data_IF_261207602431
#
_entry.id   IF_261207602431
#
_cell.length_a   1.000
_cell.length_b   1.000
_cell.length_c   1.000
_cell.angle_alpha   90.00
_cell.angle_beta   90.00
_cell.angle_gamma   90.00
#
_symmetry.space_group_name_H-M   'P 1'
#
loop_
_entity.id
_entity.type
_entity.pdbx_description
1 polymer ?
2 non-polymer ?
3 water ?
#
# COMPACT_ATOMS: atom_id res chain seq x y z
N UNK A 1 -2.71 16.44 -21.76
CA UNK A 1 -1.79 17.17 -20.93
C UNK A 1 -2.70 17.76 -19.88
N UNK A 2 -2.51 17.19 -18.71
CA UNK A 2 -3.18 17.52 -17.48
C UNK A 2 -2.12 18.27 -16.64
N UNK A 3 -2.58 19.20 -15.80
CA UNK A 3 -1.71 20.02 -14.97
C UNK A 3 -2.00 19.63 -13.53
N UNK A 4 -1.01 19.64 -12.63
CA UNK A 4 -1.27 19.39 -11.21
C UNK A 4 -2.01 20.62 -10.69
N UNK A 5 -3.25 20.53 -10.22
CA UNK A 5 -4.00 21.64 -9.68
C UNK A 5 -3.28 22.21 -8.46
N UNK A 6 -3.35 23.53 -8.28
CA UNK A 6 -2.73 24.12 -7.12
C UNK A 6 -3.49 23.68 -5.87
N UNK A 7 -2.76 23.67 -4.78
CA UNK A 7 -3.31 23.31 -3.50
C UNK A 7 -4.13 24.52 -3.03
N UNK A 8 -5.33 24.44 -2.44
CA UNK A 8 -6.11 25.61 -2.06
C UNK A 8 -5.72 26.25 -0.72
N UNK A 9 -4.56 25.90 -0.15
CA UNK A 9 -4.03 26.43 1.11
C UNK A 9 -2.52 26.29 1.02
N UNK A 10 -1.75 26.93 1.90
CA UNK A 10 -0.29 26.83 1.88
C UNK A 10 0.11 25.44 2.36
N UNK A 11 1.33 25.03 2.02
CA UNK A 11 1.88 23.73 2.35
C UNK A 11 1.85 23.45 3.84
N UNK A 12 1.94 24.44 4.70
CA UNK A 12 1.97 24.22 6.15
C UNK A 12 0.64 24.47 6.83
N UNK A 13 -0.44 24.66 6.08
CA UNK A 13 -1.73 24.98 6.69
C UNK A 13 -2.49 23.82 7.36
N UNK A 14 -2.13 22.54 7.25
CA UNK A 14 -2.83 21.47 7.94
C UNK A 14 -2.05 21.07 9.19
N UNK A 15 -0.88 21.66 9.42
CA UNK A 15 -0.05 21.37 10.56
C UNK A 15 -0.75 21.73 11.88
N UNK A 16 -0.65 20.97 12.97
CA UNK A 16 0.17 19.76 13.09
C UNK A 16 -0.50 18.46 12.64
N UNK A 17 -1.73 18.49 12.10
CA UNK A 17 -2.49 17.29 11.84
C UNK A 17 -1.88 16.57 10.66
N UNK A 18 -1.50 17.28 9.61
CA UNK A 18 -0.71 16.69 8.54
C UNK A 18 0.43 17.70 8.40
N UNK A 19 1.70 17.29 8.50
CA UNK A 19 2.82 18.20 8.42
C UNK A 19 3.12 18.77 7.05
N UNK A 20 3.90 19.85 7.01
CA UNK A 20 4.37 20.46 5.78
C UNK A 20 5.23 19.46 5.03
N UNK A 21 6.03 18.65 5.74
CA UNK A 21 6.84 17.64 5.08
C UNK A 21 5.95 16.60 4.42
N UNK A 22 4.86 16.17 5.06
CA UNK A 22 4.01 15.21 4.41
C UNK A 22 3.40 15.85 3.18
N UNK A 23 2.97 17.11 3.16
CA UNK A 23 2.37 17.48 1.90
C UNK A 23 3.49 17.75 0.88
N UNK A 24 4.72 18.14 1.25
CA UNK A 24 5.83 18.29 0.31
C UNK A 24 6.05 16.97 -0.45
N UNK A 25 6.03 15.78 0.18
CA UNK A 25 6.14 14.50 -0.53
C UNK A 25 4.84 14.02 -1.17
N UNK A 26 3.71 14.08 -0.46
CA UNK A 26 2.45 13.56 -0.95
C UNK A 26 1.96 14.40 -2.12
N UNK A 27 2.00 15.73 -2.06
CA UNK A 27 1.55 16.56 -3.15
C UNK A 27 2.68 16.76 -4.16
N UNK A 28 3.83 17.23 -3.67
CA UNK A 28 4.93 17.56 -4.55
C UNK A 28 5.62 16.39 -5.22
N UNK A 29 5.57 15.16 -4.71
CA UNK A 29 6.25 14.06 -5.36
C UNK A 29 5.23 13.04 -5.82
N UNK A 30 4.37 12.49 -4.95
CA UNK A 30 3.43 11.47 -5.35
C UNK A 30 2.32 11.94 -6.30
N UNK A 31 1.59 13.00 -5.96
CA UNK A 31 0.50 13.46 -6.80
C UNK A 31 1.08 13.97 -8.11
N UNK A 32 2.19 14.69 -8.10
CA UNK A 32 2.89 15.11 -9.30
C UNK A 32 3.29 13.92 -10.19
N UNK A 33 3.81 12.84 -9.63
CA UNK A 33 4.22 11.69 -10.44
C UNK A 33 3.03 11.05 -11.15
N UNK A 34 1.85 11.00 -10.52
CA UNK A 34 0.66 10.47 -11.18
C UNK A 34 0.28 11.33 -12.38
N UNK A 35 0.38 12.64 -12.32
CA UNK A 35 0.09 13.50 -13.47
C UNK A 35 1.13 13.29 -14.57
N UNK A 36 2.43 13.27 -14.28
CA UNK A 36 3.46 13.04 -15.26
C UNK A 36 3.27 11.68 -15.90
N UNK A 37 3.00 10.63 -15.13
CA UNK A 37 2.78 9.31 -15.71
C UNK A 37 1.55 9.24 -16.58
N UNK A 38 0.47 9.91 -16.20
CA UNK A 38 -0.75 9.93 -16.99
C UNK A 38 -0.49 10.68 -18.30
N UNK A 39 0.16 11.84 -18.28
CA UNK A 39 0.44 12.55 -19.51
C UNK A 39 1.28 11.72 -20.46
N UNK A 40 2.23 10.96 -19.95
CA UNK A 40 3.05 10.09 -20.76
C UNK A 40 2.29 8.91 -21.30
N UNK A 41 1.38 8.33 -20.56
CA UNK A 41 0.65 7.22 -21.10
C UNK A 41 -0.39 7.59 -22.14
N UNK A 42 -1.02 8.76 -22.14
CA UNK A 42 -2.09 9.06 -23.08
C UNK A 42 -1.67 9.85 -24.33
N UNK A 43 -0.44 10.33 -24.39
CA UNK A 43 0.04 11.15 -25.49
C UNK A 43 -0.10 10.32 -26.75
N UNK A 44 -0.77 10.83 -27.78
CA UNK A 44 -0.94 10.09 -29.03
C UNK A 44 -2.04 9.04 -29.02
N UNK A 45 -2.88 8.94 -28.00
CA UNK A 45 -3.93 7.94 -27.92
C UNK A 45 -5.31 8.61 -28.02
N UNK A 46 -6.42 7.84 -28.10
CA UNK A 46 -7.77 8.43 -28.12
C UNK A 46 -8.18 9.02 -26.77
N UNK A 47 -7.44 8.72 -25.68
CA UNK A 47 -7.68 9.29 -24.35
C UNK A 47 -7.24 10.74 -24.29
N UNK A 48 -6.32 11.17 -25.18
CA UNK A 48 -5.89 12.55 -25.15
C UNK A 48 -7.06 13.43 -25.59
N UNK A 49 -7.32 14.50 -24.86
CA UNK A 49 -8.43 15.35 -25.22
C UNK A 49 -9.68 14.91 -24.46
N UNK A 50 -9.76 13.76 -23.80
CA UNK A 50 -10.93 13.48 -22.98
C UNK A 50 -10.67 14.09 -21.60
N UNK A 51 -11.73 14.27 -20.82
CA UNK A 51 -11.61 14.82 -19.48
C UNK A 51 -11.14 13.68 -18.58
N UNK A 52 -10.70 14.09 -17.40
CA UNK A 52 -10.24 13.13 -16.45
C UNK A 52 -11.29 12.12 -16.04
N UNK A 53 -12.53 12.55 -15.83
CA UNK A 53 -13.57 11.61 -15.43
C UNK A 53 -13.90 10.63 -16.54
N UNK A 54 -13.87 11.06 -17.82
CA UNK A 54 -14.20 10.16 -18.92
C UNK A 54 -13.08 9.15 -19.06
N UNK A 55 -11.82 9.56 -18.86
CA UNK A 55 -10.70 8.63 -18.90
C UNK A 55 -10.88 7.61 -17.78
N UNK A 56 -11.19 8.03 -16.56
CA UNK A 56 -11.38 7.10 -15.47
C UNK A 56 -12.50 6.12 -15.76
N UNK A 57 -13.63 6.57 -16.32
CA UNK A 57 -14.74 5.67 -16.58
C UNK A 57 -14.55 4.75 -17.77
N UNK A 58 -13.53 4.97 -18.60
CA UNK A 58 -13.43 4.12 -19.78
C UNK A 58 -12.13 3.36 -19.90
N UNK A 59 -11.18 3.50 -18.96
CA UNK A 59 -9.92 2.80 -19.08
C UNK A 59 -9.72 1.69 -18.05
N UNK A 60 -8.60 1.00 -18.19
CA UNK A 60 -8.18 0.04 -17.21
C UNK A 60 -6.66 0.06 -17.25
N UNK A 61 -5.98 -0.76 -16.46
CA UNK A 61 -4.53 -0.80 -16.52
C UNK A 61 -3.84 0.44 -15.97
N UNK A 62 -2.65 0.74 -16.47
CA UNK A 62 -1.88 1.87 -15.95
C UNK A 62 -2.53 3.23 -16.24
N UNK A 63 -3.34 3.32 -17.30
CA UNK A 63 -4.00 4.58 -17.65
C UNK A 63 -5.00 4.85 -16.55
N UNK A 64 -5.78 3.83 -16.19
CA UNK A 64 -6.74 3.96 -15.13
C UNK A 64 -6.07 4.28 -13.81
N UNK A 65 -5.05 3.51 -13.44
CA UNK A 65 -4.37 3.67 -12.15
C UNK A 65 -3.86 5.08 -11.93
N UNK A 66 -3.19 5.64 -12.93
CA UNK A 66 -2.72 7.00 -12.82
C UNK A 66 -3.82 8.06 -12.93
N UNK A 67 -4.79 7.96 -13.86
CA UNK A 67 -5.90 8.89 -13.98
C UNK A 67 -6.73 8.92 -12.70
N UNK A 68 -7.12 7.77 -12.17
CA UNK A 68 -7.88 7.73 -10.94
C UNK A 68 -7.03 8.28 -9.80
N UNK A 69 -5.73 8.00 -9.63
CA UNK A 69 -4.98 8.61 -8.54
C UNK A 69 -4.85 10.11 -8.67
N UNK A 70 -4.77 10.69 -9.86
CA UNK A 70 -4.76 12.15 -9.98
C UNK A 70 -6.07 12.75 -9.44
N UNK A 71 -7.23 12.23 -9.84
CA UNK A 71 -8.53 12.69 -9.44
C UNK A 71 -8.68 12.47 -7.95
N UNK A 72 -8.34 11.28 -7.45
CA UNK A 72 -8.49 10.94 -6.04
C UNK A 72 -7.70 11.88 -5.15
N UNK A 73 -6.46 12.21 -5.50
CA UNK A 73 -5.73 13.11 -4.65
C UNK A 73 -6.28 14.53 -4.75
N UNK A 74 -6.74 15.07 -5.89
CA UNK A 74 -7.28 16.43 -5.91
C UNK A 74 -8.53 16.47 -5.03
N UNK A 75 -9.38 15.46 -5.04
CA UNK A 75 -10.60 15.40 -4.26
C UNK A 75 -10.19 15.38 -2.79
N UNK A 76 -9.20 14.54 -2.42
CA UNK A 76 -8.68 14.49 -1.05
C UNK A 76 -8.19 15.85 -0.56
N UNK A 77 -7.39 16.61 -1.30
CA UNK A 77 -6.91 17.89 -0.83
C UNK A 77 -8.06 18.84 -0.66
N UNK A 78 -9.11 18.76 -1.48
CA UNK A 78 -10.27 19.61 -1.30
C UNK A 78 -11.12 19.24 -0.12
N UNK A 79 -11.00 18.02 0.37
CA UNK A 79 -11.71 17.58 1.56
C UNK A 79 -11.05 18.10 2.83
N UNK A 80 -9.88 18.73 2.82
CA UNK A 80 -9.19 19.13 4.04
C UNK A 80 -9.08 20.65 3.99
N UNK A 81 -9.05 21.34 5.15
CA UNK A 81 -8.88 22.79 5.20
C UNK A 81 -8.36 23.20 6.58
N UNK A 82 -7.60 24.30 6.69
CA UNK A 82 -7.33 24.95 7.96
C UNK A 82 -8.66 25.52 8.50
N UNK A 83 -8.81 25.66 9.83
CA UNK A 83 -10.00 26.32 10.40
C UNK A 83 -11.32 25.68 9.97
N UNK A 84 -11.34 24.36 9.99
CA UNK A 84 -12.52 23.62 9.64
C UNK A 84 -12.64 22.47 10.63
N UNK A 85 -13.04 21.27 10.22
CA UNK A 85 -13.16 20.17 11.15
C UNK A 85 -14.40 20.33 11.98
N UNK A 86 -14.50 19.65 13.10
CA UNK A 86 -15.68 19.71 13.96
C UNK A 86 -16.88 18.99 13.37
N UNK A 87 -18.09 19.26 13.92
CA UNK A 87 -19.29 18.60 13.47
C UNK A 87 -19.93 19.39 12.34
N UNK A 88 -20.51 18.75 11.31
CA UNK A 88 -21.24 19.42 10.26
C UNK A 88 -22.55 20.00 10.79
N UNK A 89 -23.09 20.91 9.99
CA UNK A 89 -24.36 21.55 10.26
C UNK A 89 -25.16 21.49 8.96
N UNK A 90 -26.41 21.97 8.98
CA UNK A 90 -27.20 22.13 7.79
C UNK A 90 -27.57 20.82 7.17
N UNK A 91 -27.48 20.89 5.85
CA UNK A 91 -27.96 19.82 5.00
C UNK A 91 -27.10 18.56 5.18
N UNK A 92 -25.80 18.74 5.31
CA UNK A 92 -24.91 17.61 5.46
C UNK A 92 -25.19 16.92 6.77
N UNK A 93 -25.33 17.68 7.86
CA UNK A 93 -25.63 17.04 9.13
C UNK A 93 -26.94 16.28 9.08
N UNK A 94 -27.97 16.83 8.40
CA UNK A 94 -29.26 16.15 8.30
C UNK A 94 -29.13 14.83 7.53
N UNK A 95 -28.47 14.82 6.36
CA UNK A 95 -28.30 13.59 5.60
C UNK A 95 -27.48 12.54 6.36
N UNK A 96 -26.42 12.95 7.08
CA UNK A 96 -25.64 12.02 7.88
C UNK A 96 -26.49 11.47 9.01
N UNK A 97 -27.24 12.26 9.79
CA UNK A 97 -28.12 11.72 10.83
C UNK A 97 -29.18 10.77 10.26
N UNK A 98 -29.75 11.08 9.09
CA UNK A 98 -30.73 10.23 8.45
C UNK A 98 -30.25 8.86 7.99
N UNK A 99 -29.00 8.75 7.56
CA UNK A 99 -28.50 7.45 7.10
C UNK A 99 -27.73 6.70 8.19
N UNK A 100 -27.16 7.40 9.16
CA UNK A 100 -26.34 6.74 10.18
C UNK A 100 -26.89 6.91 11.58
N UNK A 101 -28.02 7.58 11.80
CA UNK A 101 -28.55 7.76 13.13
C UNK A 101 -27.97 9.00 13.79
N UNK A 102 -26.65 9.19 13.80
CA UNK A 102 -26.00 10.36 14.38
C UNK A 102 -24.62 10.61 13.79
N UNK A 103 -24.04 11.80 14.00
CA UNK A 103 -22.74 12.11 13.48
C UNK A 103 -21.77 11.20 14.19
N UNK A 104 -21.91 10.97 15.51
CA UNK A 104 -21.00 10.10 16.22
C UNK A 104 -21.01 8.67 15.66
N UNK A 105 -22.16 8.15 15.28
CA UNK A 105 -22.18 6.83 14.70
C UNK A 105 -21.52 6.85 13.31
N UNK A 106 -21.73 7.86 12.47
CA UNK A 106 -21.01 7.93 11.21
C UNK A 106 -19.50 8.02 11.43
N UNK A 107 -18.98 8.90 12.31
CA UNK A 107 -17.55 9.07 12.51
C UNK A 107 -16.94 7.75 12.97
N UNK A 108 -17.58 7.00 13.87
CA UNK A 108 -17.09 5.71 14.31
C UNK A 108 -17.09 4.68 13.17
N UNK A 109 -18.11 4.61 12.32
CA UNK A 109 -18.11 3.64 11.23
C UNK A 109 -17.12 4.01 10.14
N UNK A 110 -16.92 5.29 9.81
CA UNK A 110 -15.94 5.72 8.82
C UNK A 110 -14.52 5.44 9.36
N UNK A 111 -14.15 5.84 10.58
CA UNK A 111 -12.87 5.49 11.20
C UNK A 111 -12.70 3.97 11.18
N UNK A 112 -13.70 3.13 11.50
CA UNK A 112 -13.51 1.69 11.51
C UNK A 112 -13.17 1.14 10.12
N UNK A 113 -13.94 1.57 9.10
CA UNK A 113 -13.70 1.13 7.75
C UNK A 113 -12.33 1.56 7.23
N UNK A 114 -11.86 2.75 7.59
CA UNK A 114 -10.59 3.25 7.14
C UNK A 114 -9.45 2.48 7.77
N UNK A 115 -9.50 2.19 9.06
CA UNK A 115 -8.43 1.41 9.69
C UNK A 115 -8.36 -0.05 9.20
N UNK A 116 -9.52 -0.66 8.98
CA UNK A 116 -9.56 -2.01 8.46
C UNK A 116 -9.28 -2.14 6.99
N UNK A 117 -9.27 -1.08 6.17
CA UNK A 117 -9.02 -1.19 4.73
C UNK A 117 -7.61 -1.75 4.54
N UNK A 118 -7.46 -3.00 4.15
CA UNK A 118 -6.17 -3.65 4.11
C UNK A 118 -5.33 -3.19 2.94
N UNK A 119 -4.09 -2.83 3.21
CA UNK A 119 -3.21 -2.43 2.12
C UNK A 119 -3.43 -0.98 1.78
N UNK A 120 -3.16 -0.67 0.52
CA UNK A 120 -3.29 0.69 0.02
C UNK A 120 -4.72 0.90 -0.46
N UNK A 121 -5.30 2.08 -0.25
CA UNK A 121 -6.63 2.32 -0.76
C UNK A 121 -7.18 3.61 -0.19
N UNK A 122 -8.52 3.71 -0.20
CA UNK A 122 -9.21 4.95 0.08
C UNK A 122 -10.54 4.53 0.73
N UNK A 123 -11.09 5.31 1.65
CA UNK A 123 -12.39 5.02 2.28
C UNK A 123 -13.21 6.28 2.02
N UNK A 124 -14.47 6.06 1.64
CA UNK A 124 -15.31 7.10 1.06
C UNK A 124 -16.67 7.23 1.72
N UNK A 125 -17.21 8.44 1.81
CA UNK A 125 -18.61 8.61 2.15
C UNK A 125 -19.19 8.85 0.78
N UNK A 126 -20.20 8.13 0.33
CA UNK A 126 -20.79 8.32 -0.99
C UNK A 126 -22.29 8.54 -0.84
N UNK A 127 -22.94 9.14 -1.85
CA UNK A 127 -24.40 9.31 -1.90
C UNK A 127 -24.81 8.31 -2.96
N UNK A 128 -25.58 7.30 -2.60
CA UNK A 128 -25.99 6.28 -3.54
C UNK A 128 -27.07 6.75 -4.50
N UNK A 129 -27.41 5.94 -5.50
CA UNK A 129 -28.45 6.28 -6.47
C UNK A 129 -29.83 6.57 -5.86
N UNK A 130 -30.19 5.92 -4.75
CA UNK A 130 -31.45 6.20 -4.06
C UNK A 130 -31.37 7.34 -3.03
N UNK A 131 -30.36 8.21 -3.03
CA UNK A 131 -30.29 9.31 -2.10
C UNK A 131 -29.71 8.99 -0.72
N UNK A 132 -29.67 7.74 -0.26
CA UNK A 132 -29.07 7.41 1.04
C UNK A 132 -27.54 7.53 1.02
N UNK A 133 -26.89 7.81 2.16
CA UNK A 133 -25.43 7.88 2.23
C UNK A 133 -24.82 6.56 2.72
N UNK A 134 -23.61 6.22 2.24
CA UNK A 134 -22.97 4.97 2.63
C UNK A 134 -21.47 5.14 2.67
N UNK A 135 -20.80 4.27 3.42
CA UNK A 135 -19.34 4.26 3.48
C UNK A 135 -18.88 3.13 2.56
N UNK A 136 -17.90 3.32 1.69
CA UNK A 136 -17.37 2.24 0.86
C UNK A 136 -15.86 2.40 0.89
N UNK A 137 -15.12 1.32 0.91
CA UNK A 137 -13.68 1.39 0.81
C UNK A 137 -13.21 0.84 -0.54
N UNK A 138 -12.21 1.44 -1.18
CA UNK A 138 -11.67 0.92 -2.41
C UNK A 138 -10.21 0.54 -2.25
N UNK A 139 -9.75 -0.28 -3.18
CA UNK A 139 -8.39 -0.70 -3.14
C UNK A 139 -7.55 0.01 -4.20
N UNK A 140 -6.31 0.37 -3.82
CA UNK A 140 -5.29 0.97 -4.67
C UNK A 140 -5.78 2.20 -5.36
N UNK A 141 -6.12 2.24 -6.64
CA UNK A 141 -6.66 3.45 -7.21
C UNK A 141 -8.18 3.48 -7.37
N UNK A 142 -8.90 2.44 -6.92
CA UNK A 142 -10.32 2.33 -7.11
C UNK A 142 -11.05 3.59 -6.65
N UNK A 143 -12.09 4.01 -7.32
CA UNK A 143 -12.82 5.21 -6.98
C UNK A 143 -14.31 4.97 -7.22
N UNK A 144 -15.25 5.53 -6.43
CA UNK A 144 -16.67 5.48 -6.70
C UNK A 144 -17.06 6.08 -8.06
N UNK A 145 -16.22 6.85 -8.77
CA UNK A 145 -16.56 7.36 -10.08
C UNK A 145 -16.80 6.23 -11.07
N UNK A 146 -16.37 5.00 -10.83
CA UNK A 146 -16.67 3.93 -11.76
C UNK A 146 -18.01 3.29 -11.39
N UNK A 147 -18.76 3.84 -10.42
CA UNK A 147 -20.03 3.27 -10.04
C UNK A 147 -21.05 4.39 -10.20
N UNK A 148 -22.27 4.11 -9.73
CA UNK A 148 -23.36 5.08 -9.80
C UNK A 148 -23.43 5.93 -8.54
N UNK A 149 -22.48 5.86 -7.63
CA UNK A 149 -22.59 6.60 -6.39
C UNK A 149 -21.78 7.89 -6.49
N UNK A 150 -22.22 8.98 -5.86
CA UNK A 150 -21.52 10.24 -5.89
C UNK A 150 -20.50 10.34 -4.75
N UNK A 151 -19.18 10.56 -4.92
CA UNK A 151 -18.20 10.70 -3.85
C UNK A 151 -18.51 11.94 -3.04
N UNK A 152 -18.56 11.92 -1.71
CA UNK A 152 -18.75 13.15 -0.95
C UNK A 152 -17.51 13.50 -0.15
N UNK A 153 -16.75 12.51 0.35
CA UNK A 153 -15.61 12.78 1.23
C UNK A 153 -14.68 11.57 1.14
N UNK A 154 -13.36 11.73 1.19
CA UNK A 154 -12.45 10.60 1.17
C UNK A 154 -11.28 10.77 2.15
N UNK A 155 -10.67 9.66 2.54
CA UNK A 155 -9.42 9.69 3.28
C UNK A 155 -8.47 8.75 2.54
N UNK A 156 -7.27 9.21 2.24
CA UNK A 156 -6.25 8.37 1.66
C UNK A 156 -5.65 7.45 2.73
N UNK A 157 -5.70 6.10 2.61
CA UNK A 157 -5.03 5.25 3.59
C UNK A 157 -3.84 4.47 3.00
N UNK A 158 -3.33 4.90 1.84
CA UNK A 158 -2.01 4.47 1.39
C UNK A 158 -1.03 4.90 2.52
N UNK A 159 -0.01 4.11 2.84
CA UNK A 159 0.92 4.47 3.91
C UNK A 159 1.65 5.79 3.71
N UNK A 160 1.95 6.25 2.48
CA UNK A 160 2.60 7.52 2.25
C UNK A 160 1.75 8.70 2.77
N UNK A 161 0.46 8.51 3.01
CA UNK A 161 -0.39 9.59 3.48
C UNK A 161 -0.15 9.98 4.92
N UNK A 162 0.38 9.04 5.69
CA UNK A 162 0.53 9.24 7.11
C UNK A 162 1.83 8.77 7.68
N UNK A 163 2.71 8.10 6.93
CA UNK A 163 3.85 7.45 7.58
C UNK A 163 4.85 8.42 8.16
N UNK A 164 5.06 9.58 7.57
CA UNK A 164 6.02 10.54 8.09
C UNK A 164 5.57 11.03 9.47
N UNK A 165 4.29 11.31 9.60
CA UNK A 165 3.78 11.88 10.84
C UNK A 165 3.35 10.92 11.92
N UNK A 166 2.82 9.76 11.53
CA UNK A 166 2.19 8.79 12.42
C UNK A 166 2.84 7.41 12.35
N UNK A 167 3.86 7.18 11.50
CA UNK A 167 4.39 5.86 11.25
C UNK A 167 3.26 4.84 11.07
N UNK A 168 3.20 3.75 11.80
CA UNK A 168 2.23 2.69 11.62
C UNK A 168 0.88 2.99 12.26
N UNK A 169 0.74 4.10 12.99
CA UNK A 169 -0.48 4.34 13.75
C UNK A 169 -1.54 5.00 12.87
N UNK A 170 -2.14 4.23 11.98
CA UNK A 170 -3.21 4.73 11.13
C UNK A 170 -4.37 5.23 12.01
N UNK A 171 -4.70 4.71 13.21
CA UNK A 171 -5.71 5.30 14.08
C UNK A 171 -5.46 6.74 14.45
N UNK A 172 -4.18 7.11 14.60
CA UNK A 172 -3.85 8.46 15.01
C UNK A 172 -4.11 9.43 13.88
N UNK A 173 -3.73 8.96 12.69
CA UNK A 173 -3.97 9.71 11.47
C UNK A 173 -5.44 9.97 11.32
N UNK A 174 -6.29 8.97 11.51
CA UNK A 174 -7.72 9.18 11.34
C UNK A 174 -8.28 10.10 12.38
N UNK A 175 -7.77 10.08 13.61
CA UNK A 175 -8.24 10.99 14.63
C UNK A 175 -7.92 12.43 14.19
N UNK A 176 -6.76 12.67 13.62
CA UNK A 176 -6.40 13.99 13.20
C UNK A 176 -7.07 14.42 11.90
N UNK A 177 -7.47 13.47 11.06
CA UNK A 177 -8.23 13.73 9.84
C UNK A 177 -9.52 14.51 10.15
N UNK A 178 -10.22 14.10 11.21
CA UNK A 178 -11.47 14.74 11.61
C UNK A 178 -11.30 16.19 11.98
N UNK A 179 -10.12 16.61 12.41
CA UNK A 179 -9.91 18.02 12.68
C UNK A 179 -9.70 18.88 11.43
N UNK A 180 -9.53 18.24 10.26
CA UNK A 180 -9.29 18.89 8.99
C UNK A 180 -10.45 18.92 7.97
N UNK A 181 -11.53 18.17 8.21
CA UNK A 181 -12.60 18.00 7.23
C UNK A 181 -13.27 19.32 6.89
N UNK A 182 -13.28 19.61 5.60
CA UNK A 182 -13.89 20.80 5.07
C UNK A 182 -15.33 20.45 4.68
N UNK A 183 -16.26 20.74 5.59
CA UNK A 183 -17.64 20.39 5.37
C UNK A 183 -18.27 21.25 4.30
N UNK A 184 -17.69 22.39 3.91
CA UNK A 184 -18.20 23.17 2.78
C UNK A 184 -18.03 22.42 1.48
N UNK A 185 -16.91 21.71 1.29
CA UNK A 185 -16.71 20.87 0.12
C UNK A 185 -17.67 19.68 0.16
N UNK A 186 -17.91 19.00 1.28
CA UNK A 186 -18.88 17.91 1.35
C UNK A 186 -20.29 18.39 0.98
N UNK A 187 -20.65 19.59 1.46
CA UNK A 187 -21.91 20.23 1.12
C UNK A 187 -21.99 20.48 -0.38
N UNK A 188 -20.94 20.95 -1.03
CA UNK A 188 -21.00 21.15 -2.46
C UNK A 188 -21.20 19.81 -3.17
N UNK A 189 -20.53 18.74 -2.74
CA UNK A 189 -20.70 17.46 -3.40
C UNK A 189 -22.07 16.85 -3.13
N UNK A 190 -22.69 17.07 -1.96
CA UNK A 190 -24.00 16.51 -1.64
C UNK A 190 -25.12 17.01 -2.57
N UNK A 191 -25.08 18.26 -2.97
CA UNK A 191 -26.14 18.75 -3.79
C UNK A 191 -25.43 19.06 -5.07
N UNK A 192 -25.12 18.00 -5.79
CA UNK A 192 -24.41 18.06 -7.05
C UNK A 192 -25.25 17.14 -7.93
N UNK B 1 -0.10 -21.90 18.53
CA UNK B 1 -0.09 -20.46 18.76
C UNK B 1 1.17 -20.04 18.04
N UNK B 2 1.23 -18.81 17.49
CA UNK B 2 2.37 -18.43 16.69
C UNK B 2 3.13 -17.32 17.37
N UNK B 3 4.44 -17.31 17.26
CA UNK B 3 5.28 -16.32 17.89
C UNK B 3 6.05 -15.66 16.79
N UNK B 4 6.43 -14.42 17.07
CA UNK B 4 7.27 -13.63 16.18
C UNK B 4 8.65 -14.29 16.21
N UNK B 5 9.22 -14.80 15.13
CA UNK B 5 10.57 -15.36 15.08
C UNK B 5 11.59 -14.28 15.40
N UNK B 6 12.67 -14.68 16.05
CA UNK B 6 13.74 -13.76 16.32
C UNK B 6 14.34 -13.37 15.01
N UNK B 7 14.74 -12.13 14.94
CA UNK B 7 15.43 -11.59 13.78
C UNK B 7 16.82 -12.22 13.66
N UNK B 8 17.32 -12.58 12.48
CA UNK B 8 18.60 -13.26 12.27
C UNK B 8 19.88 -12.46 12.58
N UNK B 9 19.80 -11.16 12.90
CA UNK B 9 20.92 -10.26 13.06
C UNK B 9 20.49 -9.10 13.95
N UNK B 10 21.44 -8.24 14.30
CA UNK B 10 21.19 -7.09 15.16
C UNK B 10 20.33 -6.09 14.42
N UNK B 11 19.49 -5.29 15.08
CA UNK B 11 18.59 -4.40 14.36
C UNK B 11 19.33 -3.33 13.57
N UNK B 12 20.63 -3.07 13.79
CA UNK B 12 21.38 -2.08 13.03
C UNK B 12 22.36 -2.75 12.05
N UNK B 13 22.30 -4.06 11.86
CA UNK B 13 23.25 -4.74 10.99
C UNK B 13 23.03 -4.51 9.52
N UNK B 14 21.85 -4.01 9.07
CA UNK B 14 21.58 -3.77 7.66
C UNK B 14 21.83 -2.34 7.25
N UNK B 15 22.26 -1.48 8.18
CA UNK B 15 22.50 -0.08 7.90
C UNK B 15 23.73 0.13 7.04
N UNK B 16 23.86 1.15 6.18
CA UNK B 16 22.90 2.22 5.95
C UNK B 16 21.76 1.87 5.00
N UNK B 17 21.69 0.64 4.53
CA UNK B 17 20.77 0.29 3.46
C UNK B 17 19.36 0.18 4.01
N UNK B 18 19.18 -0.33 5.19
CA UNK B 18 17.88 -0.32 5.86
C UNK B 18 18.25 0.11 7.27
N UNK B 19 17.72 1.21 7.79
CA UNK B 19 18.10 1.70 9.12
C UNK B 19 17.56 0.87 10.27
N UNK B 20 18.14 1.06 11.45
CA UNK B 20 17.65 0.42 12.65
C UNK B 20 16.25 0.96 12.93
N UNK B 21 15.92 2.20 12.62
CA UNK B 21 14.56 2.69 12.84
C UNK B 21 13.57 1.96 11.93
N UNK B 22 13.89 1.64 10.66
CA UNK B 22 12.97 0.87 9.83
C UNK B 22 12.80 -0.49 10.46
N UNK B 23 13.83 -1.14 11.04
CA UNK B 23 13.63 -2.46 11.61
C UNK B 23 12.73 -2.35 12.83
N UNK B 24 12.92 -1.36 13.72
CA UNK B 24 12.12 -1.25 14.93
C UNK B 24 10.62 -1.12 14.56
N UNK B 25 10.20 -0.36 13.52
CA UNK B 25 8.79 -0.33 13.12
C UNK B 25 8.33 -1.54 12.28
N UNK B 26 9.13 -1.94 11.28
CA UNK B 26 8.73 -2.99 10.36
C UNK B 26 8.68 -4.33 11.05
N UNK B 27 9.69 -4.69 11.82
CA UNK B 27 9.67 -5.92 12.59
C UNK B 27 8.94 -5.71 13.91
N UNK B 28 9.37 -4.74 14.71
CA UNK B 28 8.82 -4.59 16.05
C UNK B 28 7.36 -4.17 16.09
N UNK B 29 6.82 -3.48 15.09
CA UNK B 29 5.42 -3.11 15.16
C UNK B 29 4.64 -3.82 14.06
N UNK B 30 4.96 -3.72 12.76
CA UNK B 30 4.17 -4.34 11.69
C UNK B 30 4.19 -5.85 11.72
N UNK B 31 5.37 -6.50 11.77
CA UNK B 31 5.40 -7.96 11.78
C UNK B 31 4.79 -8.47 13.08
N UNK B 32 5.04 -7.87 14.24
CA UNK B 32 4.38 -8.24 15.49
C UNK B 32 2.86 -8.10 15.40
N UNK B 33 2.34 -7.01 14.82
CA UNK B 33 0.89 -6.84 14.71
C UNK B 33 0.27 -7.95 13.88
N UNK B 34 0.88 -8.44 12.80
CA UNK B 34 0.28 -9.54 12.05
C UNK B 34 0.25 -10.83 12.88
N UNK B 35 1.25 -11.12 13.69
CA UNK B 35 1.26 -12.30 14.54
C UNK B 35 0.13 -12.17 15.54
N UNK B 36 0.02 -11.06 16.26
CA UNK B 36 -1.07 -10.89 17.22
C UNK B 36 -2.45 -11.00 16.58
N UNK B 37 -2.64 -10.38 15.41
CA UNK B 37 -3.93 -10.41 14.75
C UNK B 37 -4.30 -11.80 14.31
N UNK B 38 -3.34 -12.57 13.77
CA UNK B 38 -3.55 -13.97 13.38
C UNK B 38 -3.97 -14.78 14.60
N UNK B 39 -3.25 -14.66 15.71
CA UNK B 39 -3.57 -15.43 16.89
C UNK B 39 -4.96 -15.14 17.37
N UNK B 40 -5.36 -13.86 17.42
CA UNK B 40 -6.68 -13.51 17.89
C UNK B 40 -7.78 -13.94 16.91
N UNK B 41 -7.58 -13.85 15.59
CA UNK B 41 -8.53 -14.34 14.59
C UNK B 41 -8.66 -15.85 14.63
N UNK B 42 -7.62 -16.66 14.89
CA UNK B 42 -7.80 -18.10 14.87
C UNK B 42 -8.18 -18.75 16.19
N UNK B 43 -8.12 -18.05 17.31
CA UNK B 43 -8.45 -18.66 18.60
C UNK B 43 -9.81 -19.30 18.58
N UNK B 44 -9.77 -20.58 18.90
CA UNK B 44 -10.97 -21.38 19.03
C UNK B 44 -11.49 -21.91 17.71
N UNK B 45 -10.78 -21.79 16.59
CA UNK B 45 -11.26 -22.29 15.30
C UNK B 45 -10.46 -23.53 14.95
N UNK B 46 -10.83 -24.20 13.87
CA UNK B 46 -10.07 -25.33 13.35
C UNK B 46 -8.70 -24.91 12.82
N UNK B 47 -8.42 -23.62 12.51
CA UNK B 47 -7.10 -23.18 12.05
C UNK B 47 -6.04 -23.27 13.14
N UNK B 48 -6.48 -23.29 14.38
CA UNK B 48 -5.60 -23.36 15.50
C UNK B 48 -4.80 -24.68 15.49
N UNK B 49 -5.25 -25.79 14.89
CA UNK B 49 -4.44 -27.00 14.84
C UNK B 49 -3.70 -27.22 13.51
N UNK B 50 -3.31 -26.17 12.81
CA UNK B 50 -2.68 -26.31 11.52
C UNK B 50 -1.35 -25.56 11.54
N UNK B 51 -0.46 -25.92 10.63
CA UNK B 51 0.82 -25.24 10.48
C UNK B 51 0.50 -23.93 9.78
N UNK B 52 1.36 -22.94 9.83
CA UNK B 52 1.17 -21.67 9.13
C UNK B 52 0.92 -21.80 7.63
N UNK B 53 1.66 -22.73 7.00
CA UNK B 53 1.55 -22.98 5.58
C UNK B 53 0.18 -23.56 5.27
N UNK B 54 -0.35 -24.48 6.08
CA UNK B 54 -1.67 -25.04 5.80
C UNK B 54 -2.70 -23.97 6.02
N UNK B 55 -2.55 -23.09 7.02
CA UNK B 55 -3.47 -21.98 7.17
C UNK B 55 -3.44 -21.11 5.91
N UNK B 56 -2.29 -20.73 5.37
CA UNK B 56 -2.20 -19.90 4.16
C UNK B 56 -2.90 -20.54 2.96
N UNK B 57 -2.74 -21.84 2.79
CA UNK B 57 -3.34 -22.57 1.69
C UNK B 57 -4.82 -22.87 1.86
N UNK B 58 -5.41 -22.70 3.05
CA UNK B 58 -6.81 -23.04 3.20
C UNK B 58 -7.65 -21.89 3.73
N UNK B 59 -7.18 -20.65 3.75
CA UNK B 59 -8.01 -19.57 4.26
C UNK B 59 -8.29 -18.43 3.30
N UNK B 60 -9.13 -17.49 3.73
CA UNK B 60 -9.43 -16.31 2.95
C UNK B 60 -9.55 -15.14 3.91
N UNK B 61 -9.78 -13.96 3.34
CA UNK B 61 -10.08 -12.81 4.16
C UNK B 61 -9.00 -12.49 5.18
N UNK B 62 -9.44 -12.20 6.40
CA UNK B 62 -8.57 -11.68 7.47
C UNK B 62 -7.56 -12.68 7.97
N UNK B 63 -7.95 -13.93 8.08
CA UNK B 63 -7.07 -15.00 8.51
C UNK B 63 -5.96 -15.18 7.48
N UNK B 64 -6.31 -15.23 6.19
CA UNK B 64 -5.30 -15.35 5.15
C UNK B 64 -4.38 -14.16 5.20
N UNK B 65 -4.93 -12.93 5.26
CA UNK B 65 -4.10 -11.75 5.16
C UNK B 65 -3.04 -11.66 6.21
N UNK B 66 -3.38 -11.99 7.44
CA UNK B 66 -2.41 -11.94 8.52
C UNK B 66 -1.46 -13.11 8.47
N UNK B 67 -1.96 -14.33 8.21
CA UNK B 67 -1.12 -15.51 8.15
C UNK B 67 -0.10 -15.39 7.03
N UNK B 68 -0.48 -14.98 5.81
CA UNK B 68 0.47 -14.79 4.71
C UNK B 68 1.43 -13.68 5.06
N UNK B 69 1.03 -12.56 5.67
CA UNK B 69 1.98 -11.53 6.05
C UNK B 69 2.95 -11.98 7.13
N UNK B 70 2.59 -12.85 8.07
CA UNK B 70 3.54 -13.37 9.07
C UNK B 70 4.63 -14.16 8.32
N UNK B 71 4.22 -15.06 7.44
CA UNK B 71 5.16 -15.89 6.68
C UNK B 71 6.02 -15.04 5.74
N UNK B 72 5.39 -14.14 4.97
CA UNK B 72 6.10 -13.31 4.01
C UNK B 72 7.15 -12.46 4.70
N UNK B 73 6.87 -11.91 5.88
CA UNK B 73 7.89 -11.08 6.50
C UNK B 73 8.97 -11.95 7.10
N UNK B 74 8.71 -13.14 7.66
CA UNK B 74 9.80 -13.98 8.18
C UNK B 74 10.73 -14.36 7.02
N UNK B 75 10.17 -14.72 5.86
CA UNK B 75 10.95 -15.05 4.68
C UNK B 75 11.82 -13.87 4.27
N UNK B 76 11.23 -12.69 4.21
CA UNK B 76 11.93 -11.45 3.86
C UNK B 76 13.10 -11.17 4.78
N UNK B 77 12.98 -11.26 6.10
CA UNK B 77 14.13 -10.97 6.95
C UNK B 77 15.26 -11.94 6.66
N UNK B 78 14.97 -13.20 6.32
CA UNK B 78 15.99 -14.19 6.01
C UNK B 78 16.68 -14.02 4.67
N UNK B 79 16.03 -13.30 3.75
CA UNK B 79 16.61 -12.96 2.46
C UNK B 79 17.62 -11.85 2.60
N UNK B 80 17.84 -11.20 3.75
CA UNK B 80 18.71 -10.05 3.88
C UNK B 80 19.84 -10.43 4.85
N UNK B 81 21.03 -9.88 4.78
CA UNK B 81 22.05 -10.16 5.77
C UNK B 81 23.14 -9.12 5.70
N UNK B 82 23.88 -8.83 6.79
CA UNK B 82 25.09 -8.02 6.74
C UNK B 82 26.23 -8.72 5.98
N UNK B 83 27.14 -8.02 5.32
CA UNK B 83 28.31 -8.62 4.66
C UNK B 83 27.91 -9.69 3.66
N UNK B 84 26.89 -9.33 2.87
CA UNK B 84 26.41 -10.21 1.85
C UNK B 84 26.17 -9.39 0.58
N UNK B 85 25.09 -9.56 -0.16
CA UNK B 85 24.92 -8.82 -1.41
C UNK B 85 25.88 -9.31 -2.49
N UNK B 86 26.17 -8.46 -3.46
CA UNK B 86 27.04 -8.84 -4.56
C UNK B 86 26.39 -9.89 -5.48
N UNK B 87 27.19 -10.42 -6.40
CA UNK B 87 26.75 -11.38 -7.41
C UNK B 87 26.75 -12.77 -6.81
N UNK B 88 25.83 -13.72 -7.01
CA UNK B 88 25.88 -15.05 -6.45
C UNK B 88 26.87 -15.92 -7.21
N UNK B 89 27.14 -17.09 -6.65
CA UNK B 89 28.09 -18.06 -7.18
C UNK B 89 27.36 -19.40 -7.11
N UNK B 90 28.00 -20.46 -7.57
CA UNK B 90 27.47 -21.80 -7.39
C UNK B 90 26.19 -22.08 -8.16
N UNK B 91 25.38 -22.94 -7.57
CA UNK B 91 24.18 -23.39 -8.24
C UNK B 91 23.21 -22.25 -8.54
N UNK B 92 23.17 -21.24 -7.65
CA UNK B 92 22.29 -20.11 -7.86
C UNK B 92 22.67 -19.34 -9.11
N UNK B 93 23.94 -18.96 -9.27
CA UNK B 93 24.31 -18.18 -10.43
C UNK B 93 24.05 -18.95 -11.72
N UNK B 94 24.22 -20.27 -11.64
CA UNK B 94 24.00 -21.14 -12.78
C UNK B 94 22.56 -21.09 -13.20
N UNK B 95 21.69 -21.30 -12.22
CA UNK B 95 20.25 -21.29 -12.44
C UNK B 95 19.72 -19.93 -12.92
N UNK B 96 20.31 -18.83 -12.45
CA UNK B 96 19.94 -17.51 -12.89
C UNK B 96 20.42 -17.30 -14.32
N UNK B 97 21.66 -17.67 -14.69
CA UNK B 97 22.11 -17.50 -16.07
C UNK B 97 21.27 -18.37 -16.99
N UNK B 98 20.88 -19.57 -16.55
CA UNK B 98 20.03 -20.44 -17.32
C UNK B 98 18.66 -19.86 -17.63
N UNK B 99 17.95 -19.26 -16.66
CA UNK B 99 16.63 -18.77 -16.98
C UNK B 99 16.58 -17.32 -17.45
N UNK B 100 17.58 -16.51 -17.17
CA UNK B 100 17.51 -15.10 -17.51
C UNK B 100 18.66 -14.62 -18.39
N UNK B 101 19.57 -15.50 -18.83
CA UNK B 101 20.65 -15.07 -19.68
C UNK B 101 21.84 -14.73 -18.82
N UNK B 102 21.76 -13.74 -17.94
CA UNK B 102 22.87 -13.42 -17.06
C UNK B 102 22.35 -12.84 -15.73
N UNK B 103 23.23 -12.58 -14.77
CA UNK B 103 22.81 -11.94 -13.53
C UNK B 103 22.38 -10.50 -13.78
N UNK B 104 23.09 -9.74 -14.62
CA UNK B 104 22.71 -8.36 -14.93
C UNK B 104 21.30 -8.26 -15.48
N UNK B 105 20.89 -9.21 -16.33
CA UNK B 105 19.55 -9.22 -16.90
C UNK B 105 18.50 -9.61 -15.86
N UNK B 106 18.73 -10.63 -15.00
CA UNK B 106 17.81 -10.96 -13.91
C UNK B 106 17.66 -9.74 -13.03
N UNK B 107 18.75 -9.08 -12.63
CA UNK B 107 18.71 -7.97 -11.70
C UNK B 107 17.86 -6.87 -12.30
N UNK B 108 18.03 -6.59 -13.60
CA UNK B 108 17.22 -5.61 -14.29
C UNK B 108 15.72 -5.91 -14.26
N UNK B 109 15.37 -7.15 -14.55
CA UNK B 109 13.99 -7.54 -14.60
C UNK B 109 13.35 -7.55 -13.24
N UNK B 110 14.03 -8.04 -12.19
CA UNK B 110 13.48 -8.04 -10.84
C UNK B 110 13.28 -6.58 -10.40
N UNK B 111 14.25 -5.69 -10.56
CA UNK B 111 14.10 -4.30 -10.19
C UNK B 111 12.89 -3.64 -10.85
N UNK B 112 12.76 -3.87 -12.14
CA UNK B 112 11.69 -3.31 -12.91
C UNK B 112 10.32 -3.81 -12.44
N UNK B 113 10.19 -5.12 -12.20
CA UNK B 113 8.94 -5.69 -11.69
C UNK B 113 8.63 -5.13 -10.30
N UNK B 114 9.61 -4.95 -9.41
CA UNK B 114 9.38 -4.43 -8.07
C UNK B 114 8.93 -2.97 -8.10
N UNK B 115 9.56 -2.14 -8.95
CA UNK B 115 9.18 -0.74 -9.09
C UNK B 115 7.76 -0.57 -9.66
N UNK B 116 7.36 -1.39 -10.63
CA UNK B 116 6.04 -1.31 -11.23
C UNK B 116 4.94 -2.02 -10.46
N UNK B 117 5.19 -2.69 -9.34
CA UNK B 117 4.16 -3.39 -8.60
C UNK B 117 3.32 -2.31 -7.93
N UNK B 118 2.13 -2.03 -8.49
CA UNK B 118 1.30 -0.94 -8.02
C UNK B 118 0.63 -1.22 -6.66
N UNK B 119 0.80 -0.26 -5.75
CA UNK B 119 0.19 -0.33 -4.44
C UNK B 119 1.09 -1.11 -3.53
N UNK B 120 0.49 -1.85 -2.63
CA UNK B 120 1.26 -2.60 -1.65
C UNK B 120 1.48 -4.00 -2.20
N UNK B 121 2.65 -4.57 -1.97
CA UNK B 121 2.89 -5.93 -2.47
C UNK B 121 4.34 -6.40 -2.24
N UNK B 122 4.63 -7.48 -2.94
CA UNK B 122 5.88 -8.25 -2.86
C UNK B 122 6.29 -8.68 -4.26
N UNK B 123 7.59 -8.71 -4.59
CA UNK B 123 8.05 -9.23 -5.89
C UNK B 123 9.01 -10.36 -5.51
N UNK B 124 8.86 -11.49 -6.21
CA UNK B 124 9.45 -12.76 -5.86
C UNK B 124 10.28 -13.32 -6.99
N UNK B 125 11.35 -14.05 -6.62
CA UNK B 125 12.06 -14.93 -7.54
C UNK B 125 11.53 -16.30 -7.13
N UNK B 126 10.97 -17.10 -8.03
CA UNK B 126 10.41 -18.41 -7.72
C UNK B 126 11.00 -19.46 -8.66
N UNK B 127 10.96 -20.72 -8.26
CA UNK B 127 11.35 -21.83 -9.10
C UNK B 127 10.01 -22.48 -9.43
N UNK B 128 9.65 -22.59 -10.69
CA UNK B 128 8.37 -23.17 -11.07
C UNK B 128 8.41 -24.69 -10.99
N UNK B 129 7.25 -25.33 -11.14
CA UNK B 129 7.11 -26.79 -11.16
C UNK B 129 8.12 -27.49 -12.08
N UNK B 130 8.27 -26.90 -13.28
CA UNK B 130 9.20 -27.38 -14.30
C UNK B 130 10.69 -27.10 -14.08
N UNK B 131 11.11 -26.43 -13.00
CA UNK B 131 12.52 -26.17 -12.77
C UNK B 131 13.08 -24.87 -13.32
N UNK B 132 12.38 -24.14 -14.19
CA UNK B 132 12.83 -22.83 -14.69
C UNK B 132 12.51 -21.75 -13.65
N UNK B 133 13.30 -20.70 -13.52
CA UNK B 133 13.04 -19.66 -12.54
C UNK B 133 12.23 -18.51 -13.15
N UNK B 134 11.38 -17.81 -12.39
CA UNK B 134 10.59 -16.74 -12.96
C UNK B 134 10.39 -15.67 -11.90
N UNK B 135 10.06 -14.47 -12.36
CA UNK B 135 9.82 -13.33 -11.48
C UNK B 135 8.33 -13.12 -11.44
N UNK B 136 7.77 -13.12 -10.24
CA UNK B 136 6.32 -12.97 -10.07
C UNK B 136 6.08 -11.83 -9.09
N UNK B 137 5.09 -10.95 -9.28
CA UNK B 137 4.76 -9.94 -8.29
C UNK B 137 3.39 -10.28 -7.69
N UNK B 138 3.16 -10.06 -6.40
CA UNK B 138 1.85 -10.30 -5.80
C UNK B 138 1.39 -8.98 -5.19
N UNK B 139 0.10 -8.86 -4.95
CA UNK B 139 -0.46 -7.66 -4.38
C UNK B 139 -0.79 -7.94 -2.92
N UNK B 140 -0.61 -6.95 -2.07
CA UNK B 140 -0.92 -7.00 -0.64
C UNK B 140 -0.32 -8.17 0.13
N UNK B 141 -1.05 -9.19 0.58
CA UNK B 141 -0.43 -10.32 1.26
C UNK B 141 -0.26 -11.52 0.32
N UNK B 142 -0.52 -11.44 -0.99
CA UNK B 142 -0.34 -12.55 -1.93
C UNK B 142 1.04 -13.20 -1.82
N UNK B 143 1.08 -14.53 -1.95
CA UNK B 143 2.30 -15.27 -1.77
C UNK B 143 2.31 -16.45 -2.76
N UNK B 144 3.45 -16.84 -3.36
CA UNK B 144 3.61 -18.04 -4.18
C UNK B 144 3.21 -19.37 -3.51
N UNK B 145 3.16 -19.42 -2.16
CA UNK B 145 2.72 -20.62 -1.47
C UNK B 145 1.31 -21.04 -1.88
N UNK B 146 0.45 -20.19 -2.43
CA UNK B 146 -0.84 -20.68 -2.87
C UNK B 146 -0.76 -21.28 -4.29
N UNK B 147 0.44 -21.48 -4.86
CA UNK B 147 0.58 -21.99 -6.21
C UNK B 147 1.56 -23.15 -6.09
N UNK B 148 1.94 -23.73 -7.22
CA UNK B 148 2.95 -24.76 -7.22
C UNK B 148 4.38 -24.25 -7.30
N UNK B 149 4.59 -22.95 -7.34
CA UNK B 149 5.94 -22.43 -7.46
C UNK B 149 6.63 -22.41 -6.09
N UNK B 150 7.96 -22.56 -5.96
CA UNK B 150 8.68 -22.51 -4.71
C UNK B 150 9.34 -21.15 -4.56
N UNK B 151 9.07 -20.41 -3.50
CA UNK B 151 9.66 -19.10 -3.24
C UNK B 151 11.16 -19.15 -3.00
N UNK B 152 11.95 -18.31 -3.64
CA UNK B 152 13.41 -18.26 -3.47
C UNK B 152 13.94 -16.95 -2.86
N UNK B 153 13.40 -15.80 -3.25
CA UNK B 153 13.88 -14.50 -2.82
C UNK B 153 12.68 -13.56 -2.86
N UNK B 154 12.58 -12.53 -2.01
CA UNK B 154 11.43 -11.61 -2.09
C UNK B 154 11.87 -10.23 -1.69
N UNK B 155 11.19 -9.20 -2.18
CA UNK B 155 11.41 -7.86 -1.68
C UNK B 155 10.02 -7.31 -1.33
N UNK B 156 9.88 -6.78 -0.12
CA UNK B 156 8.65 -6.15 0.34
C UNK B 156 8.52 -4.79 -0.31
N UNK B 157 7.52 -4.47 -1.11
CA UNK B 157 7.39 -3.11 -1.64
C UNK B 157 6.18 -2.37 -1.07
N UNK B 158 5.63 -2.81 0.07
CA UNK B 158 4.67 -2.04 0.88
C UNK B 158 5.45 -0.80 1.27
N UNK B 159 4.84 0.38 1.26
CA UNK B 159 5.56 1.60 1.56
C UNK B 159 6.20 1.65 2.92
N UNK B 160 5.71 0.92 3.93
CA UNK B 160 6.35 0.92 5.24
C UNK B 160 7.73 0.28 5.16
N UNK B 161 8.07 -0.50 4.12
CA UNK B 161 9.38 -1.16 4.03
C UNK B 161 10.52 -0.17 3.77
N UNK B 162 10.19 0.98 3.16
CA UNK B 162 11.21 1.93 2.75
C UNK B 162 10.89 3.38 3.04
N UNK B 163 9.68 3.76 3.48
CA UNK B 163 9.36 5.17 3.58
C UNK B 163 10.21 5.92 4.59
N UNK B 164 10.65 5.33 5.70
CA UNK B 164 11.48 6.05 6.66
C UNK B 164 12.83 6.37 6.01
N UNK B 165 13.39 5.46 5.23
CA UNK B 165 14.72 5.66 4.69
C UNK B 165 14.83 6.33 3.35
N UNK B 166 13.85 6.08 2.48
CA UNK B 166 13.89 6.51 1.10
C UNK B 166 12.70 7.33 0.68
N UNK B 167 11.71 7.52 1.57
CA UNK B 167 10.50 8.27 1.27
C UNK B 167 9.83 7.72 0.00
N UNK B 168 9.49 8.52 -1.01
CA UNK B 168 8.84 8.02 -2.21
C UNK B 168 9.77 7.25 -3.16
N UNK B 169 11.09 7.21 -2.92
CA UNK B 169 12.02 6.65 -3.88
C UNK B 169 12.26 5.17 -3.72
N UNK B 170 11.21 4.45 -4.07
CA UNK B 170 11.29 3.00 -4.15
C UNK B 170 12.48 2.56 -5.05
N UNK B 171 12.93 3.22 -6.14
CA UNK B 171 14.14 2.86 -6.86
C UNK B 171 15.40 2.86 -6.01
N UNK B 172 15.53 3.83 -5.11
CA UNK B 172 16.67 3.92 -4.22
C UNK B 172 16.66 2.73 -3.28
N UNK B 173 15.48 2.38 -2.74
CA UNK B 173 15.34 1.21 -1.89
C UNK B 173 15.75 -0.06 -2.64
N UNK B 174 15.30 -0.30 -3.88
CA UNK B 174 15.70 -1.49 -4.60
C UNK B 174 17.18 -1.52 -4.92
N UNK B 175 17.82 -0.41 -5.22
CA UNK B 175 19.27 -0.40 -5.48
C UNK B 175 20.02 -0.90 -4.26
N UNK B 176 19.59 -0.43 -3.08
CA UNK B 176 20.20 -0.83 -1.83
C UNK B 176 19.83 -2.22 -1.35
N UNK B 177 18.67 -2.76 -1.75
CA UNK B 177 18.26 -4.12 -1.48
C UNK B 177 19.30 -5.08 -2.03
N UNK B 178 19.85 -4.81 -3.22
CA UNK B 178 20.84 -5.69 -3.84
C UNK B 178 22.09 -5.78 -2.98
N UNK B 179 22.41 -4.78 -2.15
CA UNK B 179 23.58 -4.86 -1.28
C UNK B 179 23.40 -5.72 -0.04
N UNK B 180 22.18 -6.19 0.17
CA UNK B 180 21.87 -6.95 1.34
C UNK B 180 21.49 -8.39 1.06
N UNK B 181 21.34 -8.81 -0.21
CA UNK B 181 20.76 -10.13 -0.50
C UNK B 181 21.57 -11.27 0.10
N UNK B 182 20.92 -12.15 0.83
CA UNK B 182 21.55 -13.28 1.46
C UNK B 182 21.52 -14.43 0.48
N UNK B 183 22.53 -14.54 -0.39
CA UNK B 183 22.53 -15.63 -1.36
C UNK B 183 22.62 -17.03 -0.76
N UNK B 184 23.10 -17.20 0.46
CA UNK B 184 23.04 -18.50 1.10
C UNK B 184 21.60 -18.98 1.29
N UNK B 185 20.70 -18.07 1.69
CA UNK B 185 19.31 -18.42 1.92
C UNK B 185 18.70 -18.81 0.59
N UNK B 186 19.01 -18.05 -0.44
CA UNK B 186 18.44 -18.34 -1.75
C UNK B 186 18.88 -19.73 -2.21
N UNK B 187 20.17 -20.06 -2.01
CA UNK B 187 20.72 -21.36 -2.39
C UNK B 187 20.01 -22.49 -1.65
N UNK B 188 19.68 -22.31 -0.36
CA UNK B 188 19.00 -23.36 0.39
C UNK B 188 17.57 -23.53 -0.13
N UNK B 189 16.93 -22.44 -0.55
CA UNK B 189 15.59 -22.55 -1.07
C UNK B 189 15.56 -23.26 -2.41
N UNK B 190 16.59 -23.01 -3.23
CA UNK B 190 16.71 -23.66 -4.54
C UNK B 190 17.00 -25.15 -4.46
N UNK B 191 17.62 -25.61 -3.39
CA UNK B 191 17.98 -26.99 -3.22
C UNK B 191 16.99 -27.91 -2.54
N UNK B 192 16.03 -27.29 -1.83
CA UNK B 192 14.96 -27.98 -1.09
C UNK B 192 14.18 -28.96 -1.96
X LIG C 1 -1.87 9.40 -1.67
X LIG D 1 6.24 -5.30 5.32
#
# INVERSE_FOLDING_TARGET
SFELPALPYAKDALAPHISAETIEYHYGKHHQTYVTNLNNLIKGTAFEGKSLEEIIRSSEGGVFNNAAQVWNHTFYWNCLAPNAGGEPTGKVAEAIAASFGSFADFKAQFTDAAIKNFGSGWTWLVKNSDGKLAIVSTSNAGTPLTTDATPLLTVDVWEHAYYIDYRNARPGYLEHFWALVNWEFVAKNLAA
SFELPALPYAKDALAPHISAETIEYHYGKHHQTYVTNLNNLIKGTAFEGKSLEEIIRSSEGGVFNNAAQVWNHTFYWNCLAPNAGGEPTGKVAEAIAASFGSFADFKAQFTDAAIKNFGSGWTWLVKNSDGKLAIVSTSNAGTPLTTDATPLLTVDVWEHAYYIDYRNARPGYLEHFWALVNWEFVAKNLAA
FE2 FE
FE2 FE
#
